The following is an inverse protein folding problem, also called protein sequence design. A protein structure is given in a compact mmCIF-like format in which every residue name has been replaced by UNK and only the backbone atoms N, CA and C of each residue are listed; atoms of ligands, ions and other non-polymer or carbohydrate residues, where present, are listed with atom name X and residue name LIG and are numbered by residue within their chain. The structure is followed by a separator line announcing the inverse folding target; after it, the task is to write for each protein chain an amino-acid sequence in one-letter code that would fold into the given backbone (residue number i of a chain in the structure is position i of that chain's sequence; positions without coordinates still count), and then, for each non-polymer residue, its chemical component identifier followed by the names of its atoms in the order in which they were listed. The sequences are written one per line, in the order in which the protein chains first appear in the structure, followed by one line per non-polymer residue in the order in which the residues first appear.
data_IF_638060710809
#
_entry.id   IF_638060710809
#
_cell.length_a   1.000
_cell.length_b   1.000
_cell.length_c   1.000
_cell.angle_alpha   90.00
_cell.angle_beta   90.00
_cell.angle_gamma   90.00
#
_symmetry.space_group_name_H-M   'P 1'
#
loop_
_entity.id
_entity.type
_entity.pdbx_description
1 polymer ?
#
# COMPACT_ATOMS: atom_id res chain seq x y z
N UNK A 1 -9.75 15.20 20.96
CA UNK A 1 -10.76 14.32 19.83
C UNK A 1 -10.03 14.23 18.68
N UNK A 2 -9.44 12.52 18.93
CA UNK A 2 -8.15 12.31 17.72
C UNK A 2 -8.71 11.07 17.17
N UNK A 3 -9.95 10.35 17.58
CA UNK A 3 -10.68 9.19 16.84
C UNK A 3 -10.75 8.93 15.83
N UNK A 4 -11.32 9.95 14.79
CA UNK A 4 -12.34 10.53 13.96
C UNK A 4 -11.31 9.79 12.32
N UNK A 5 -9.96 10.51 12.52
CA UNK A 5 -9.44 10.46 11.32
C UNK A 5 -9.15 9.12 10.51
N UNK A 6 -8.59 8.44 11.65
CA UNK A 6 -8.21 7.08 11.26
C UNK A 6 -9.34 6.14 10.91
N UNK A 7 -10.53 6.40 11.15
CA UNK A 7 -11.47 6.30 10.38
C UNK A 7 -11.83 5.65 9.01
N UNK A 8 -11.56 7.19 8.27
CA UNK A 8 -11.75 7.31 6.76
C UNK A 8 -10.57 5.71 6.04
N UNK A 9 -9.04 5.96 6.23
CA UNK A 9 -8.40 5.50 5.33
C UNK A 9 -8.46 3.91 5.54
N UNK A 10 -9.26 3.53 7.03
CA UNK A 10 -8.98 2.20 7.17
C UNK A 10 -10.09 1.44 6.58
N UNK A 11 -11.08 2.32 6.40
CA UNK A 11 -12.45 2.00 5.43
C UNK A 11 -12.26 1.76 4.00
N UNK A 12 -11.13 1.97 3.88
CA UNK A 12 -10.49 1.90 2.14
C UNK A 12 -9.78 0.42 2.06
N UNK A 13 -9.21 -0.12 3.49
CA UNK A 13 -9.22 -1.79 3.25
C UNK A 13 -9.81 -2.74 2.55
N UNK A 14 -9.24 -3.26 1.96
CA UNK A 14 -9.64 -4.34 1.62
C UNK A 14 -8.44 -5.63 1.69
N UNK A 15 -9.52 -7.28 1.50
CA UNK A 15 -9.01 -8.26 1.31
C UNK A 15 -8.54 -8.68 0.25
N UNK A 16 -7.40 -10.14 0.41
CA UNK A 16 -6.78 -10.58 -1.11
C UNK A 16 -8.00 -10.71 -1.87
N UNK A 17 -8.84 -11.06 -1.27
CA UNK A 17 -10.19 -11.84 -1.91
C UNK A 17 -10.76 -10.61 -3.04
N UNK A 18 -11.45 -9.75 -2.25
CA UNK A 18 -11.79 -8.71 -2.66
C UNK A 18 -11.27 -7.79 -3.90
N UNK A 19 -9.96 -7.39 -3.66
CA UNK A 19 -8.60 -7.33 -4.61
C UNK A 19 -8.57 -7.80 -5.96
N UNK A 20 -8.67 -9.53 -5.50
CA UNK A 20 -8.89 -10.41 -6.93
C UNK A 20 -9.94 -9.18 -7.51
N UNK A 21 -11.33 -9.20 -7.34
CA UNK A 21 -12.57 -9.28 -7.96
C UNK A 21 -12.42 -7.99 -8.85
N UNK A 22 -12.14 -6.73 -8.07
CA UNK A 22 -11.86 -5.23 -8.54
C UNK A 22 -10.44 -4.97 -9.36
N UNK A 23 -9.21 -6.06 -9.35
CA UNK A 23 -8.42 -5.23 -9.59
C UNK A 23 -8.20 -4.80 -11.57
N UNK A 24 -9.14 -5.73 -12.42
CA UNK A 24 -9.11 -5.52 -13.71
C UNK A 24 -9.55 -4.32 -13.81
N UNK A 25 -10.57 -3.44 -13.12
CA UNK A 25 -11.00 -2.52 -13.10
C UNK A 25 -10.79 -1.36 -12.49
N UNK A 26 -9.29 -1.46 -11.67
CA UNK A 26 -9.06 -1.08 -10.73
C UNK A 26 -7.78 0.05 -11.47
N UNK A 27 -7.84 1.52 -11.58
CA UNK A 27 -6.58 2.19 -12.11
C UNK A 27 -6.38 3.42 -10.95
N UNK A 28 -5.33 2.82 -10.27
CA UNK A 28 -4.65 4.21 -9.01
C UNK A 28 -3.38 3.15 -8.05
N UNK A 29 -3.72 3.50 -7.12
CA UNK A 29 -2.30 2.90 -6.21
C UNK A 29 -2.66 2.06 -5.21
N UNK A 30 -2.02 1.27 -4.74
CA UNK A 30 -2.63 0.04 -3.77
C UNK A 30 -1.30 -0.10 -2.71
N UNK A 31 -1.84 0.06 -1.30
CA UNK A 31 -0.82 0.03 -0.35
C UNK A 31 -0.73 -1.40 -0.11
N UNK A 32 0.05 -2.05 -0.23
CA UNK A 32 0.14 -3.61 0.34
C UNK A 32 0.97 -3.73 1.57
N UNK A 33 -0.56 -4.44 2.56
CA UNK A 33 -0.02 -4.75 3.71
C UNK A 33 0.42 -5.54 4.70
N UNK A 34 0.53 -5.40 6.12
CA UNK A 34 -0.18 -6.82 6.76
C UNK A 34 -0.77 -5.88 7.97
N UNK A 35 -1.36 -6.35 9.01
CA UNK A 35 -2.00 -5.86 10.09
C UNK A 35 -1.50 -5.35 11.57
N UNK A 36 -0.53 -5.97 11.65
CA UNK A 36 0.27 -5.64 12.40
C UNK A 36 1.24 -4.79 12.46
N UNK A 37 2.25 -4.53 11.04
CA UNK A 37 2.51 -3.82 10.47
C UNK A 37 2.29 -2.59 10.78
N UNK A 38 0.22 -2.36 9.93
CA UNK A 38 -0.67 -1.37 10.25
C UNK A 38 -1.13 -1.07 11.74
N UNK A 39 -0.43 -2.01 12.41
CA UNK A 39 -1.09 -1.55 14.02
C UNK A 39 0.53 -0.60 14.68
N UNK A 40 1.56 -0.96 14.21
CA UNK A 40 2.91 -0.31 14.94
C UNK A 40 2.82 1.01 13.73
N UNK A 41 2.73 0.95 12.27
CA UNK A 41 3.23 1.98 11.81
C UNK A 41 1.54 2.49 11.35
N UNK A 42 0.85 3.16 12.13
CA UNK A 42 -0.77 3.43 11.57
C UNK A 42 -0.21 5.17 10.95
N UNK A 43 0.47 5.79 11.51
CA UNK A 43 0.05 6.89 11.24
C UNK A 43 1.62 7.07 10.19
N UNK A 44 2.38 6.79 9.78
CA UNK A 44 3.29 6.44 8.50
C UNK A 44 2.17 6.05 7.25
N UNK A 45 1.28 5.14 7.45
CA UNK A 45 0.95 4.39 6.48
C UNK A 45 -0.33 5.58 5.95
N UNK A 46 -1.10 6.03 7.27
CA UNK A 46 -1.90 6.96 6.50
C UNK A 46 -1.40 8.62 5.89
N UNK A 47 -0.51 9.27 6.47
CA UNK A 47 0.48 10.09 5.79
C UNK A 47 0.90 10.22 4.24
N UNK A 48 0.88 8.72 4.04
CA UNK A 48 1.62 8.18 2.36
C UNK A 48 -0.13 8.24 1.59
N UNK A 49 -0.92 7.42 2.54
CA UNK A 49 -2.25 6.85 2.12
C UNK A 49 -2.78 8.37 1.48
N UNK A 50 -2.89 9.39 2.39
CA UNK A 50 -3.75 11.33 2.34
C UNK A 50 -3.08 11.63 1.43
N UNK A 51 -1.60 11.17 1.34
CA UNK A 51 -0.79 12.09 0.23
C UNK A 51 -1.30 11.51 -1.27
N UNK A 52 -1.12 10.24 -1.47
CA UNK A 52 -2.00 9.68 -2.92
C UNK A 52 -3.06 10.36 -3.27
N UNK A 53 -4.04 10.03 -2.34
CA UNK A 53 -5.41 10.53 -2.77
C UNK A 53 -5.71 11.97 -2.40
N UNK A 54 -4.69 12.99 -2.48
CA UNK A 54 -5.04 13.97 -3.18
C UNK A 54 -5.52 14.39 -4.27
N UNK A 55 -4.55 13.71 -5.53
CA UNK A 55 -4.69 13.62 -6.45
C UNK A 55 -5.26 11.75 -7.16
N UNK A 56 -5.39 11.07 -6.67
CA UNK A 56 -5.02 9.75 -7.22
C UNK A 56 -6.00 8.70 -6.24
N UNK A 57 -6.88 7.88 -6.71
CA UNK A 57 -7.48 6.74 -6.38
C UNK A 57 -6.29 6.15 -5.35
N UNK A 58 -6.18 5.55 -4.02
CA UNK A 58 -6.10 4.49 -3.35
C UNK A 58 -6.31 3.90 -2.49
N UNK A 59 -5.95 2.34 -2.39
CA UNK A 59 -6.66 1.43 -1.90
C UNK A 59 -5.34 0.87 -0.41
N UNK A 60 -5.90 0.13 0.83
CA UNK A 60 -5.08 -0.53 1.37
C UNK A 60 -5.30 -1.95 1.01
N UNK A 61 -4.78 -2.95 0.56
CA UNK A 61 -4.27 -4.22 0.29
C UNK A 61 -3.97 -5.04 1.67
N UNK A 62 -5.17 -5.33 2.66
CA UNK A 62 -4.46 -6.40 3.64
C UNK A 62 -4.22 -7.52 2.86
N UNK A 63 -2.78 -7.98 2.92
CA UNK A 63 -2.05 -9.34 2.76
C UNK A 63 -1.43 -10.23 4.24
N UNK A 64 -2.49 -9.90 5.62
CA UNK A 64 -2.05 -10.41 6.64
C UNK A 64 -1.85 -11.76 6.06
N UNK A 65 -0.60 -12.34 6.64
CA UNK A 65 -0.63 -14.48 6.57
C UNK A 65 -1.36 -14.92 7.36
N UNK A 66 -3.01 -15.34 7.46
CA UNK A 66 -3.63 -16.01 8.42
C UNK A 66 -3.71 -17.67 7.83
N UNK A 67 -4.41 -18.46 8.30
CA UNK A 67 -4.70 -20.05 8.03
C UNK A 67 -5.18 -19.85 6.39
N UNK A 68 -5.01 -18.71 6.16
CA UNK A 68 -5.06 -18.65 4.40
C UNK A 68 -4.00 -18.41 3.33
N UNK A 69 -2.66 -19.02 3.87
CA UNK A 69 -1.78 -18.42 3.79
C UNK A 69 -1.06 -18.27 2.03
N UNK A 70 -2.12 -19.81 1.51
CA UNK A 70 -1.57 -19.57 -0.51
C UNK A 70 -2.36 -19.07 -0.81
N UNK A 71 -3.58 -18.33 -0.72
CA UNK A 71 -3.81 -17.03 -1.01
C UNK A 71 -3.26 -15.80 -1.16
N UNK A 72 -2.74 -15.65 -0.29
CA UNK A 72 -1.79 -14.54 -0.73
C UNK A 72 -0.86 -14.07 -1.24
N UNK A 73 -0.10 -15.30 -1.37
CA UNK A 73 1.15 -15.92 -1.70
C UNK A 73 1.23 -15.81 -2.90
N UNK A 74 0.45 -16.54 -3.65
CA UNK A 74 -0.02 -16.48 -5.37
C UNK A 74 -0.49 -14.98 -5.55
N UNK A 75 -0.77 -14.33 -4.92
CA UNK A 75 -1.69 -13.19 -5.37
C UNK A 75 -0.30 -12.23 -5.24
N UNK A 76 0.54 -12.26 -4.27
CA UNK A 76 1.81 -11.44 -4.02
C UNK A 76 2.73 -11.47 -5.68
N UNK A 77 2.80 -12.99 -5.77
CA UNK A 77 3.39 -13.46 -6.91
C UNK A 77 2.87 -12.69 -8.45
N UNK A 78 1.38 -12.58 -8.58
CA UNK A 78 0.71 -11.77 -9.68
C UNK A 78 1.19 -10.94 -9.72
N UNK A 79 0.86 -9.88 -8.59
CA UNK A 79 0.92 -8.56 -8.56
C UNK A 79 2.64 -8.01 -8.35
N UNK A 80 3.35 -8.91 -8.52
CA UNK A 80 5.00 -8.85 -8.77
C UNK A 80 5.85 -7.84 -7.79
N UNK A 81 4.97 -8.05 -6.22
CA UNK A 81 5.79 -7.31 -5.21
C UNK A 81 6.78 -8.52 -4.34
N UNK A 82 7.92 -7.82 -3.93
CA UNK A 82 9.30 -8.84 -3.71
C UNK A 82 8.74 -8.84 -2.28
N UNK A 83 8.13 -7.43 -1.34
CA UNK A 83 7.99 -7.41 -0.18
C UNK A 83 7.07 -7.00 0.49
N UNK A 84 6.17 -7.01 1.81
CA UNK A 84 5.39 -6.16 2.33
C UNK A 84 5.57 -5.98 3.63
N UNK A 85 6.03 -4.38 3.62
CA UNK A 85 5.02 -3.82 2.97
C UNK A 85 5.43 -2.99 1.71
N UNK A 86 4.82 -2.50 0.43
CA UNK A 86 4.89 -2.36 -0.66
C UNK A 86 3.89 -1.25 -1.38
N UNK A 87 4.25 -0.51 -2.24
CA UNK A 87 3.33 0.34 -2.93
C UNK A 87 2.94 0.16 -4.32
N UNK A 88 1.93 -0.83 -5.12
CA UNK A 88 2.31 -0.49 -6.14
C UNK A 88 1.13 0.37 -7.45
N UNK A 89 1.91 1.14 -7.99
CA UNK A 89 0.48 1.30 -9.38
C UNK A 89 -0.11 0.64 -10.13
N UNK A 90 -1.24 0.31 -10.55
CA UNK A 90 -1.98 -0.38 -11.24
C UNK A 90 -2.44 1.09 -12.63
N UNK A 91 -2.25 0.65 -13.71
CA UNK A 91 -2.55 1.36 -14.92
C UNK A 91 -2.53 0.66 -16.29
N UNK A 92 -2.83 1.32 -17.37
CA UNK A 92 -3.05 0.95 -19.03
C UNK A 92 -1.61 -0.03 -18.73
N UNK A 93 -0.86 0.21 -18.63
CA UNK A 93 0.67 -0.60 -18.57
C UNK A 93 0.87 -1.25 -18.14
N UNK A 94 -0.08 -1.90 -16.77
CA UNK A 94 0.33 -3.26 -15.90
C UNK A 94 -0.10 -2.92 -14.44
N UNK A 95 0.44 -3.72 -13.55
CA UNK A 95 0.83 -3.39 -12.49
C UNK A 95 2.43 -3.46 -11.99
N UNK A 96 2.32 -1.84 -11.88
CA UNK A 96 4.43 -1.64 -10.93
C UNK A 96 4.17 -1.37 -9.48
N UNK A 97 5.45 -2.10 -8.93
CA UNK A 97 6.38 -2.00 -7.76
C UNK A 97 6.71 -0.46 -7.69
N UNK A 98 5.95 0.56 -6.96
CA UNK A 98 6.45 1.92 -7.08
C UNK A 98 7.47 2.09 -5.46
N UNK A 99 6.85 1.30 -4.64
CA UNK A 99 7.91 1.60 -3.87
C UNK A 99 7.89 0.64 -2.80
N UNK A 100 9.14 -0.39 -2.30
CA UNK A 100 9.56 -1.39 -1.81
C UNK A 100 10.45 -1.34 -0.77
N UNK A 101 9.49 -1.18 0.51
CA UNK A 101 9.69 -0.60 2.12
C UNK A 101 11.25 -1.17 2.59
N UNK A 102 11.74 -2.52 1.93
CA UNK A 102 12.78 -3.06 2.53
C UNK A 102 14.00 -1.98 1.83
N UNK A 103 13.81 -1.47 0.82
CA UNK A 103 14.84 -0.72 -0.23
C UNK A 103 15.65 0.26 1.23
N UNK A 104 14.47 0.54 1.90
CA UNK A 104 14.94 1.96 2.93
C UNK A 104 16.19 1.36 4.36
N UNK A 105 16.71 2.47 4.36
CA UNK A 105 17.76 1.95 5.16
C UNK A 105 17.28 1.56 6.59
N UNK A 106 17.35 0.80 7.44
CA UNK A 106 17.01 0.49 8.63
C UNK A 106 17.08 1.54 9.71
N UNK A 107 18.19 2.87 9.60
CA UNK A 107 18.21 3.77 10.23
C UNK A 107 17.48 4.95 10.01
N UNK A 108 16.13 4.67 9.05
CA UNK A 108 15.45 5.78 8.34
C UNK A 108 14.21 5.80 9.58
N UNK A 109 14.12 7.24 9.78
CA UNK A 109 12.55 7.64 10.33
C UNK A 109 12.05 7.37 9.68
N UNK A 110 10.52 7.18 10.28
CA UNK A 110 9.35 7.22 9.42
C UNK A 110 9.35 8.61 8.99
N UNK A 111 9.70 9.99 9.37
CA UNK A 111 9.69 11.11 8.65
C UNK A 111 10.00 10.76 7.34
N UNK A 112 11.88 10.56 6.99
CA UNK A 112 12.59 10.43 6.34
C UNK A 112 11.97 9.13 5.04
N UNK A 113 11.09 8.04 5.50
CA UNK A 113 10.58 6.86 4.41
C UNK A 113 9.48 7.50 3.98
N UNK A 114 8.67 8.70 4.79
CA UNK A 114 7.41 9.38 4.42
C UNK A 114 8.16 10.46 3.18
N UNK A 115 8.97 10.69 3.40
CA UNK A 115 9.63 11.78 2.49
C UNK A 115 10.06 11.13 0.93
N UNK A 116 10.62 10.02 0.94
CA UNK A 116 11.46 9.53 0.06
C UNK A 116 9.88 8.51 -0.88
N UNK A 117 8.98 8.13 -0.24
CA UNK A 117 8.26 7.67 -0.54
C UNK A 117 7.21 8.65 -1.89
N UNK A 118 7.48 10.19 -0.98
CA UNK A 118 7.06 11.19 -1.63
C UNK A 118 7.44 11.67 -2.71
N UNK A 119 8.57 11.47 -3.06
CA UNK A 119 9.85 11.69 -4.34
C UNK A 119 9.28 10.67 -5.12
N UNK A 120 9.45 9.45 -4.77
CA UNK A 120 9.18 8.03 -5.74
C UNK A 120 7.66 8.35 -6.53
N UNK A 121 6.69 8.81 -5.61
CA UNK A 121 5.18 8.92 -6.28
C UNK A 121 5.44 10.06 -7.31
N UNK A 122 6.12 11.21 -6.76
CA UNK A 122 6.10 12.48 -7.55
C UNK A 122 6.81 12.15 -9.00
N UNK A 123 7.95 11.45 -9.07
CA UNK A 123 8.35 10.66 -9.88
C UNK A 123 8.23 10.11 -11.08
N UNK A 124 7.09 8.75 -10.72
CA UNK A 124 6.14 8.12 -11.46
C UNK A 124 5.20 8.85 -12.06
N UNK A 125 4.97 9.70 -11.99
CA UNK A 125 3.84 10.48 -12.58
C UNK A 125 3.98 11.45 -13.64
N UNK A 126 5.48 11.74 -14.08
CA UNK A 126 5.99 12.51 -14.78
C UNK A 126 6.77 11.43 -15.82
#
# INVERSE_FOLDING_TARGET
MKIIKNSFFLKKKISASSFRKIRENYEGYVMCIEEDFLKEEVEMMRSIFEFIEVDKKCILLDLTINSRKELNFELIKDIGIQTIPSIIKIDQEGIKEVANFSDFPVHFTNKQIISEIKKLLNRDDI
#
